data_IF_223177570460
#
_entry.id   IF_223177570460
#
_cell.length_a   1.000
_cell.length_b   1.000
_cell.length_c   1.000
_cell.angle_alpha   90.00
_cell.angle_beta   90.00
_cell.angle_gamma   90.00
#
_symmetry.space_group_name_H-M   'P 1'
#
loop_
_entity.id
_entity.type
_entity.pdbx_description
1 polymer ?
#
# COMPACT_ATOMS: atom_id res chain seq x y z
N UNK A 1 -9.24 4.10 -13.91
CA UNK A 1 -9.20 3.12 -12.29
C UNK A 1 -8.32 2.08 -12.48
N UNK A 2 -7.24 2.03 -11.94
CA UNK A 2 -6.30 0.80 -11.48
C UNK A 2 -7.02 -0.23 -10.89
N UNK A 3 -6.19 -1.26 -11.32
CA UNK A 3 -6.97 -2.62 -10.79
C UNK A 3 -5.50 -3.84 -10.57
N UNK A 4 -4.83 -3.91 -9.05
CA UNK A 4 -4.14 -4.95 -9.26
C UNK A 4 -4.38 -5.94 -7.99
N UNK A 5 -4.09 -7.18 -7.90
CA UNK A 5 -4.35 -8.28 -7.23
C UNK A 5 -3.52 -8.50 -5.82
N UNK A 6 -3.95 -8.74 -5.01
CA UNK A 6 -3.21 -8.50 -3.64
C UNK A 6 -2.72 -10.10 -3.31
N UNK A 7 -2.05 -10.23 -2.71
CA UNK A 7 -1.75 -11.57 -2.06
C UNK A 7 -2.19 -12.86 -2.50
N UNK A 8 -3.84 -12.36 -1.83
CA UNK A 8 -4.64 -13.15 -1.54
C UNK A 8 -6.00 -13.17 -2.76
N UNK A 9 -5.30 -12.36 -4.07
CA UNK A 9 -5.98 -12.85 -5.36
C UNK A 9 -6.89 -11.87 -5.55
N UNK A 10 -7.28 -10.92 -3.89
CA UNK A 10 -8.18 -10.02 -4.35
C UNK A 10 -7.68 -8.78 -5.23
N UNK A 11 -8.67 -8.65 -6.26
CA UNK A 11 -8.85 -7.14 -7.27
C UNK A 11 -8.84 -6.19 -6.09
N UNK A 12 -7.50 -5.61 -6.29
CA UNK A 12 -7.94 -3.89 -5.32
C UNK A 12 -8.26 -2.80 -6.41
N UNK A 13 -9.07 -2.30 -5.95
CA UNK A 13 -8.95 -0.45 -6.89
C UNK A 13 -7.85 0.36 -6.38
N UNK A 14 -8.30 1.20 -7.05
CA UNK A 14 -7.07 2.64 -7.25
C UNK A 14 -7.56 3.49 -7.94
N UNK A 15 -8.99 4.02 -7.56
CA UNK A 15 -9.31 5.39 -8.43
C UNK A 15 -9.02 5.97 -8.65
N UNK A 16 -8.97 6.90 -9.98
CA UNK A 16 -8.19 8.43 -9.69
C UNK A 16 -8.57 9.65 -8.64
N UNK A 17 -9.60 9.56 -8.71
CA UNK A 17 -10.18 10.26 -6.82
C UNK A 17 -9.25 10.35 -5.78
N UNK A 18 -9.36 8.88 -6.13
CA UNK A 18 -8.18 8.17 -4.06
C UNK A 18 -7.07 8.44 -4.77
N UNK A 19 -6.43 8.56 -5.66
CA UNK A 19 -5.30 8.59 -6.10
C UNK A 19 -5.27 10.67 -5.79
N UNK A 20 -5.66 10.84 -6.25
CA UNK A 20 -5.38 12.58 -6.32
C UNK A 20 -6.12 12.61 -4.40
N UNK A 21 -6.57 12.58 -3.73
CA UNK A 21 -6.66 12.47 -2.13
C UNK A 21 -5.14 12.06 -1.70
N UNK A 22 -4.83 10.84 -2.10
CA UNK A 22 -3.43 10.76 -1.42
C UNK A 22 -2.16 11.27 -2.16
N UNK A 23 -2.41 11.69 -2.97
CA UNK A 23 -1.34 12.90 -3.33
C UNK A 23 -1.75 13.96 -2.85
N UNK A 24 -2.52 14.41 -2.41
CA UNK A 24 -2.90 15.81 -1.79
C UNK A 24 -2.47 15.81 -0.44
N UNK A 25 -2.23 14.30 0.20
CA UNK A 25 -2.09 14.41 1.88
C UNK A 25 -0.62 13.72 1.61
N UNK A 26 -0.02 13.29 0.58
CA UNK A 26 1.54 12.79 0.85
C UNK A 26 2.02 12.88 -0.81
N UNK A 27 2.12 14.40 -0.44
CA UNK A 27 2.85 15.16 -1.91
C UNK A 27 3.96 14.31 -2.76
N UNK A 28 4.83 13.54 -1.60
CA UNK A 28 6.19 12.68 -1.81
C UNK A 28 5.31 11.62 -2.62
N UNK A 29 3.92 11.33 -3.20
CA UNK A 29 3.55 10.26 -3.69
C UNK A 29 3.41 10.77 -5.33
N UNK A 30 3.56 11.82 -5.20
CA UNK A 30 3.52 12.21 -6.91
C UNK A 30 4.23 11.47 -7.74
N UNK A 31 3.74 10.87 -8.68
CA UNK A 31 4.75 10.11 -9.86
C UNK A 31 4.91 8.49 -9.26
N UNK A 32 4.56 8.33 -8.47
CA UNK A 32 4.63 6.62 -7.15
C UNK A 32 3.63 5.60 -7.36
N UNK A 33 2.42 5.73 -8.28
CA UNK A 33 1.76 5.10 -8.57
C UNK A 33 1.57 3.44 -9.03
N UNK A 34 2.93 3.18 -9.78
CA UNK A 34 3.06 2.13 -9.98
C UNK A 34 3.85 1.36 -8.80
N UNK A 35 4.90 2.21 -8.10
CA UNK A 35 4.98 1.20 -7.17
C UNK A 35 4.06 1.40 -5.88
N UNK A 36 2.96 1.81 -5.86
CA UNK A 36 1.75 1.64 -5.08
C UNK A 36 1.06 0.14 -5.50
N UNK A 37 1.15 0.10 -6.66
CA UNK A 37 0.47 -1.43 -7.44
C UNK A 37 1.35 -2.61 -7.04
N UNK A 38 2.61 -2.28 -7.02
CA UNK A 38 3.59 -3.41 -6.81
C UNK A 38 3.62 -3.71 -5.38
N UNK A 39 3.69 -2.78 -4.47
CA UNK A 39 3.58 -3.22 -2.94
C UNK A 39 2.13 -3.66 -2.70
N UNK A 40 1.34 -3.61 -3.63
CA UNK A 40 -0.13 -4.54 -3.03
C UNK A 40 -0.12 -5.94 -3.59
N UNK A 41 0.88 -5.85 -4.92
CA UNK A 41 0.74 -6.96 -5.30
C UNK A 41 2.07 -8.14 -4.79
N UNK A 42 3.25 -7.60 -4.78
CA UNK A 42 4.31 -8.23 -3.92
C UNK A 42 5.08 -7.48 -3.11
N UNK A 43 4.52 -7.71 -1.73
CA UNK A 43 4.95 -6.56 -0.35
C UNK A 43 6.26 -7.93 0.33
N UNK A 44 6.55 -7.27 1.14
CA UNK A 44 7.69 -7.95 1.56
C UNK A 44 6.87 -8.79 2.62
N UNK A 45 6.10 -7.71 3.55
CA UNK A 45 4.82 -8.31 4.69
C UNK A 45 3.51 -7.31 4.44
N UNK A 46 2.95 -7.71 4.84
CA UNK A 46 1.95 -7.09 5.14
C UNK A 46 1.51 -7.04 6.93
N UNK A 47 1.06 -6.11 7.42
CA UNK A 47 0.44 -6.07 9.03
C UNK A 47 -1.22 -5.82 8.55
N UNK A 48 -1.69 -6.26 10.10
CA UNK A 48 -3.06 -5.51 10.46
C UNK A 48 -3.16 -4.10 10.57
N UNK A 49 -3.98 -3.29 9.73
CA UNK A 49 -4.10 -1.96 10.02
C UNK A 49 -5.36 -2.00 11.16
N UNK A 50 -5.89 -0.66 10.70
CA UNK A 50 -6.80 -0.34 11.66
C UNK A 50 -8.17 -0.38 11.00
N UNK A 51 -9.50 -0.57 11.35
CA UNK A 51 -10.61 -0.90 11.28
C UNK A 51 -10.82 -1.73 9.66
N UNK A 52 -10.23 -2.72 10.19
CA UNK A 52 -10.28 -4.12 9.01
C UNK A 52 -9.71 -3.68 7.98
N UNK A 53 -8.48 -2.94 7.54
CA UNK A 53 -7.58 -2.67 6.97
C UNK A 53 -5.93 -3.58 6.61
N UNK A 54 -5.52 -3.58 5.85
CA UNK A 54 -4.41 -4.33 6.05
C UNK A 54 -3.28 -3.07 5.19
N UNK A 55 -1.89 -3.38 5.52
CA UNK A 55 -0.71 -2.07 5.51
C UNK A 55 0.30 -3.47 4.55
N UNK A 56 0.13 -3.37 3.34
CA UNK A 56 1.29 -3.65 3.05
C UNK A 56 2.75 -3.08 2.65
N UNK A 57 3.78 -3.09 3.17
CA UNK A 57 4.82 -2.90 3.39
C UNK A 57 6.30 -3.17 2.50
N UNK A 58 6.75 -2.13 1.91
CA UNK A 58 7.98 -2.61 0.86
C UNK A 58 8.97 -1.82 0.94
N UNK A 59 10.08 -2.68 1.08
CA UNK A 59 11.65 -1.69 1.00
C UNK A 59 11.85 -1.21 -0.50
N UNK A 60 11.81 -0.09 -0.38
CA UNK A 60 12.53 0.56 -1.85
C UNK A 60 13.90 1.50 -1.49
N UNK A 61 15.02 1.01 -1.76
CA UNK A 61 15.99 1.71 -1.59
C UNK A 61 16.30 2.85 -2.90
N UNK A 62 17.16 3.82 -2.46
CA UNK A 62 17.58 5.10 -2.96
C UNK A 62 16.03 6.03 -3.66
N UNK A 63 14.90 5.92 -2.88
CA UNK A 63 14.05 6.49 -3.25
C UNK A 63 14.25 7.82 -2.52
N UNK A 64 13.84 9.13 -3.23
CA UNK A 64 14.71 10.62 -2.69
C UNK A 64 16.07 10.46 -2.52
N UNK A 65 16.40 10.99 -1.33
CA UNK A 65 17.53 10.45 -0.57
C UNK A 65 18.36 9.18 -0.21
N UNK A 66 17.34 8.58 0.36
CA UNK A 66 17.22 7.93 1.44
C UNK A 66 16.39 6.29 1.32
N UNK A 67 16.69 5.46 1.43
CA UNK A 67 16.10 4.43 1.55
C UNK A 67 15.05 3.89 2.62
N UNK A 68 13.70 3.97 1.82
CA UNK A 68 12.06 4.19 2.51
C UNK A 68 11.10 3.46 2.45
N UNK A 69 10.36 2.46 3.17
CA UNK A 69 9.09 1.94 3.02
C UNK A 69 8.12 2.68 2.41
N UNK A 70 7.67 1.66 1.66
CA UNK A 70 6.37 2.34 1.20
C UNK A 70 5.35 1.52 1.51
N UNK A 71 4.50 2.13 2.16
CA UNK A 71 3.28 1.81 3.26
C UNK A 71 2.35 1.91 2.35
N UNK A 72 0.98 0.94 1.81
CA UNK A 72 -0.07 1.03 1.31
C UNK A 72 -1.38 0.44 2.16
N UNK A 73 -2.13 1.53 2.61
CA UNK A 73 -3.20 0.90 3.22
C UNK A 73 -4.68 0.28 2.32
N UNK A 74 -4.76 -0.75 2.33
CA UNK A 74 -6.09 -1.07 1.34
C UNK A 74 -6.95 -1.77 2.45
N UNK A 75 -8.08 -2.22 1.97
CA UNK A 75 -8.81 -2.96 2.11
C UNK A 75 -9.56 -4.09 1.19
N UNK A 76 -9.83 -5.36 1.59
CA UNK A 76 -10.21 -6.62 1.13
C UNK A 76 -11.65 -6.59 1.55
N UNK A 77 -12.65 -6.51 0.81
CA UNK A 77 -14.11 -6.51 1.25
C UNK A 77 -14.43 -7.61 1.40
N UNK A 78 -14.63 -8.13 0.50
CA UNK A 78 -14.93 -9.59 0.23
C UNK A 78 -13.64 -10.56 -0.68
N UNK A 79 -13.74 -11.66 -1.55
CA UNK A 79 -13.00 -12.36 -2.67
C UNK A 79 -12.51 -11.75 -3.84
N UNK A 80 -13.95 -10.68 -4.10
CA UNK A 80 -13.81 -10.05 -5.54
C UNK A 80 -13.49 -8.49 -5.75
N UNK A 81 -13.49 -7.87 -4.24
CA UNK A 81 -13.32 -6.44 -4.47
C UNK A 81 -12.67 -6.11 -3.18
N UNK A 82 -11.73 -5.03 -3.43
CA UNK A 82 -11.25 -4.10 -2.52
C UNK A 82 -10.63 -2.85 -3.37
N UNK A 83 -10.13 -1.95 -1.81
CA UNK A 83 -9.88 -0.92 -2.36
C UNK A 83 -8.33 -0.26 -1.69
N UNK A 84 -8.32 0.73 -2.15
CA UNK A 84 -6.55 1.85 -1.71
C UNK A 84 -7.46 2.05 -0.50
N UNK A 85 -6.90 2.53 0.70
CA UNK A 85 -7.42 3.75 1.22
C UNK A 85 -6.11 5.01 1.23
N UNK A 86 -4.91 4.25 1.33
CA UNK A 86 -4.04 5.52 1.34
C UNK A 86 -2.82 5.43 1.31
N UNK A 87 -2.01 5.84 0.64
CA UNK A 87 -0.45 5.36 0.68
C UNK A 87 0.55 6.26 0.99
N UNK A 88 1.80 6.03 1.78
CA UNK A 88 2.71 6.84 2.62
C UNK A 88 4.35 6.51 2.48
N UNK A 89 5.13 7.19 2.54
CA UNK A 89 6.61 6.46 2.63
C UNK A 89 6.83 6.45 4.26
N UNK A 90 7.87 5.81 4.77
CA UNK A 90 8.07 5.81 6.10
C UNK A 90 9.45 5.26 6.30
N UNK A 91 10.18 5.67 7.08
CA UNK A 91 11.74 5.48 7.47
C UNK A 91 11.82 4.10 8.25
N UNK A 92 10.67 3.33 8.46
CA UNK A 92 10.47 2.58 9.91
C UNK A 92 8.91 2.45 9.99
N UNK A 93 8.45 1.03 9.61
CA UNK A 93 7.14 0.73 9.49
C UNK A 93 6.86 0.26 11.50
N UNK A 94 5.51 0.48 11.84
CA UNK A 94 5.09 -0.05 13.22
C UNK A 94 5.73 -1.02 13.20
N UNK A 95 6.41 -1.69 14.64
CA UNK A 95 6.44 -2.61 15.14
C UNK A 95 6.08 -3.21 15.75
N UNK A 96 4.51 -2.90 16.26
CA UNK A 96 3.71 -3.67 17.48
C UNK A 96 2.58 -4.10 16.68
N UNK A 97 2.60 -3.93 15.03
CA UNK A 97 0.97 -4.06 14.13
C UNK A 97 1.40 -5.62 14.13
N UNK A 98 0.48 -6.43 14.15
CA UNK A 98 0.90 -8.03 14.36
C UNK A 98 0.93 -7.98 12.54
N UNK A 99 1.86 -8.87 12.41
CA UNK A 99 2.03 -9.41 10.71
C UNK A 99 1.16 -10.35 10.40
N UNK A 100 0.05 -9.98 9.23
CA UNK A 100 -0.16 -11.52 8.93
C UNK A 100 0.30 -11.86 7.70
N UNK A 101 0.96 -11.15 7.26
CA UNK A 101 1.61 -12.32 5.89
C UNK A 101 2.93 -11.99 5.64
N UNK A 102 3.76 -12.45 5.48
CA UNK A 102 5.42 -12.12 5.15
C UNK A 102 5.99 -13.43 3.65
N UNK A 103 6.82 -12.74 3.11
CA UNK A 103 7.18 -13.19 1.53
C UNK A 103 8.47 -13.80 2.50
#
# INVERSE_FOLDING_TARGET
MLIIRSVNGVPIRLTEERWQHIVSRHPEMKGQKAKVLETINAPDYIQRGDFGTKMAVKFYKGTSLTDKFLIVVYKETDRSDGFVVTAYFATKPAKWREVLWKR
#
